data_IF_115474524533
#
_entry.id   IF_115474524533
#
_cell.length_a   1.000
_cell.length_b   1.000
_cell.length_c   1.000
_cell.angle_alpha   90.00
_cell.angle_beta   90.00
_cell.angle_gamma   90.00
#
_symmetry.space_group_name_H-M   'P 1'
#
loop_
_entity.id
_entity.type
_entity.pdbx_description
1 polymer ?
#
# COMPACT_ATOMS: atom_id res chain seq x y z
N UNK A 1 2.39 9.18 8.34
CA UNK A 1 1.46 9.59 9.14
C UNK A 1 0.96 10.82 9.54
N UNK A 2 0.29 11.56 9.55
CA UNK A 2 -0.31 12.83 9.77
C UNK A 2 -0.41 13.13 11.21
N UNK A 3 -0.83 12.49 12.05
CA UNK A 3 -1.08 12.58 12.90
C UNK A 3 0.16 13.49 13.97
N UNK A 4 1.55 12.73 13.72
CA UNK A 4 2.67 13.52 14.41
C UNK A 4 3.30 14.71 13.22
N UNK A 5 3.03 14.44 12.09
CA UNK A 5 3.52 15.98 11.49
C UNK A 5 3.06 16.93 11.27
N UNK A 6 3.75 18.17 11.24
CA UNK A 6 2.65 19.78 10.92
C UNK A 6 2.55 20.08 9.70
N UNK A 7 2.60 19.27 8.97
CA UNK A 7 1.59 19.66 7.46
C UNK A 7 1.74 18.21 6.63
N UNK A 8 2.66 17.74 5.99
CA UNK A 8 2.82 16.22 5.66
C UNK A 8 2.83 15.10 5.33
N UNK A 9 1.65 14.04 4.25
CA UNK A 9 1.66 12.94 4.72
C UNK A 9 3.04 12.10 4.40
N UNK A 10 3.89 12.64 2.97
CA UNK A 10 4.55 12.01 2.72
C UNK A 10 6.29 12.27 2.96
N UNK A 11 6.64 12.19 4.33
CA UNK A 11 7.79 12.61 4.92
C UNK A 11 8.96 11.97 4.82
N UNK A 12 8.22 10.69 4.64
CA UNK A 12 9.91 9.71 4.27
C UNK A 12 10.36 9.09 3.07
N UNK A 13 9.17 10.16 2.03
CA UNK A 13 9.36 9.86 0.50
C UNK A 13 10.51 10.86 -0.06
N UNK A 14 10.56 12.40 1.24
CA UNK A 14 11.57 13.27 1.13
C UNK A 14 12.88 12.82 1.80
N UNK A 15 12.71 12.55 2.53
CA UNK A 15 13.56 12.11 3.88
C UNK A 15 13.39 12.90 4.61
N UNK A 16 12.13 13.60 5.54
CA UNK A 16 12.35 14.16 6.16
C UNK A 16 11.77 14.04 7.73
N UNK A 17 12.73 14.21 8.63
CA UNK A 17 12.79 13.84 10.23
C UNK A 17 12.24 15.17 10.62
N UNK A 18 11.92 16.18 10.63
CA UNK A 18 11.64 17.25 11.23
C UNK A 18 10.27 17.18 12.54
N UNK A 19 9.47 16.19 12.04
CA UNK A 19 8.64 15.83 12.67
C UNK A 19 8.76 15.21 13.93
N UNK A 20 10.31 14.30 14.25
CA UNK A 20 10.82 13.88 15.41
C UNK A 20 10.65 14.60 16.92
N UNK A 21 11.37 16.20 16.27
CA UNK A 21 11.91 17.46 16.95
C UNK A 21 11.09 18.53 17.07
N UNK A 22 10.67 19.02 15.96
CA UNK A 22 9.47 19.86 15.45
C UNK A 22 9.20 20.25 13.83
N UNK A 23 8.45 20.27 13.33
CA UNK A 23 7.76 20.58 12.16
C UNK A 23 7.70 22.31 11.83
N UNK A 24 9.17 22.53 11.04
CA UNK A 24 8.90 23.88 10.51
C UNK A 24 9.36 24.48 8.97
N UNK A 25 9.07 24.93 8.30
CA UNK A 25 9.77 25.26 6.96
C UNK A 25 9.14 24.16 5.93
N UNK A 26 8.21 23.74 5.75
CA UNK A 26 7.79 22.50 5.05
C UNK A 26 7.89 22.51 4.26
N UNK A 27 8.82 21.42 3.67
CA UNK A 27 9.10 21.37 2.11
C UNK A 27 8.20 20.98 1.30
N UNK A 28 6.71 20.36 1.90
CA UNK A 28 6.00 20.13 1.23
C UNK A 28 4.75 20.41 1.29
N UNK A 29 4.93 22.12 1.81
CA UNK A 29 3.63 22.51 1.80
C UNK A 29 2.66 23.48 0.77
N UNK A 30 3.65 22.71 -0.67
CA UNK A 30 2.42 23.21 -2.07
C UNK A 30 1.70 21.69 -2.25
N UNK A 31 2.22 20.55 -1.62
CA UNK A 31 1.61 19.78 -1.84
C UNK A 31 0.02 19.04 -0.76
N UNK A 32 -0.57 18.27 -1.21
CA UNK A 32 -1.95 17.78 0.14
C UNK A 32 -1.19 17.42 1.61
N UNK A 33 -1.83 18.17 2.06
CA UNK A 33 -3.27 19.17 1.98
C UNK A 33 -2.10 20.78 1.46
N UNK A 34 -2.82 21.29 0.41
CA UNK A 34 -1.78 22.54 0.30
C UNK A 34 -1.67 23.65 0.80
N UNK A 35 -0.35 24.45 0.92
CA UNK A 35 -0.71 25.86 1.73
C UNK A 35 -0.10 26.55 0.92
N UNK A 36 -1.10 27.42 -0.18
CA UNK A 36 -0.04 28.46 -1.12
C UNK A 36 0.53 29.75 -0.13
N UNK A 37 0.10 30.61 0.32
CA UNK A 37 0.85 31.24 1.50
C UNK A 37 1.28 31.25 2.44
N UNK A 38 0.87 30.47 3.25
CA UNK A 38 1.43 30.67 4.99
C UNK A 38 2.03 29.31 4.79
N UNK A 39 2.95 28.87 5.79
CA UNK A 39 3.91 27.55 6.31
C UNK A 39 2.93 28.14 7.81
N UNK A 40 2.02 27.19 7.97
CA UNK A 40 1.71 26.84 9.42
C UNK A 40 2.11 25.85 9.70
N UNK A 41 3.18 24.74 9.48
CA UNK A 41 3.42 23.50 9.69
C UNK A 41 4.29 23.41 10.80
N UNK A 42 4.74 24.53 11.92
CA UNK A 42 5.31 24.59 13.11
C UNK A 42 3.91 24.90 14.33
N UNK A 43 3.18 26.10 13.84
CA UNK A 43 2.03 25.56 14.92
C UNK A 43 1.18 24.69 14.90
N UNK A 44 1.07 24.02 13.43
CA UNK A 44 -0.04 22.60 13.24
C UNK A 44 1.08 21.60 14.41
N UNK A 45 1.94 21.58 14.61
CA UNK A 45 2.82 20.47 15.22
C UNK A 45 2.52 20.72 16.78
N UNK A 46 2.98 21.94 17.09
CA UNK A 46 2.73 22.33 18.41
C UNK A 46 1.14 22.01 18.92
N UNK A 47 0.52 22.51 17.81
CA UNK A 47 -0.94 22.65 18.67
C UNK A 47 -1.13 21.03 18.63
N UNK A 48 -0.93 20.05 17.69
CA UNK A 48 -1.25 18.60 17.77
C UNK A 48 -0.32 17.65 18.67
N UNK A 49 0.80 18.33 18.79
CA UNK A 49 1.68 17.81 20.50
C UNK A 49 0.64 18.49 21.93
N UNK A 50 0.57 19.27 21.48
CA UNK A 50 0.02 19.85 22.52
C UNK A 50 -1.90 18.84 23.00
N UNK A 51 -2.81 18.95 21.59
CA UNK A 51 -4.07 18.35 21.82
C UNK A 51 -3.49 16.56 22.32
N UNK A 52 -2.54 15.75 21.29
CA UNK A 52 -2.55 14.62 21.74
C UNK A 52 -1.52 14.17 23.33
N UNK A 53 -0.30 14.95 23.65
CA UNK A 53 -0.41 14.84 25.20
C UNK A 53 -1.29 15.36 25.86
N UNK A 54 -1.97 15.67 25.90
CA UNK A 54 -2.74 16.34 27.23
C UNK A 54 -3.31 15.13 27.85
N UNK A 55 -3.76 13.93 27.28
CA UNK A 55 -4.11 13.03 28.18
C UNK A 55 -2.59 11.85 29.02
N UNK A 56 -2.99 11.58 30.30
CA UNK A 56 -1.94 11.04 30.90
C UNK A 56 -1.58 9.79 30.22
N UNK A 57 -0.48 9.30 29.89
CA UNK A 57 -0.08 7.77 29.04
C UNK A 57 -0.75 6.89 29.54
N UNK A 58 -0.98 6.94 30.65
CA UNK A 58 -1.67 5.67 31.12
C UNK A 58 -3.35 5.65 30.79
N UNK A 59 -3.44 6.28 30.08
CA UNK A 59 -5.24 6.95 29.90
C UNK A 59 -5.47 6.52 28.33
N UNK A 60 -4.37 6.40 27.35
CA UNK A 60 -4.30 6.80 26.49
C UNK A 60 -3.76 5.53 25.16
N UNK A 61 -4.19 4.61 24.35
CA UNK A 61 -3.33 3.58 23.91
C UNK A 61 -3.55 4.01 22.75
N UNK A 62 -2.47 3.93 21.74
CA UNK A 62 -2.60 4.19 20.30
C UNK A 62 -2.60 3.04 19.35
N UNK A 63 -3.33 2.81 18.31
CA UNK A 63 -3.55 1.39 17.48
C UNK A 63 -2.53 1.92 16.08
N UNK A 64 -1.62 1.47 15.88
CA UNK A 64 -0.85 1.33 14.67
C UNK A 64 -1.32 0.17 14.01
N UNK A 65 -1.77 0.63 12.54
CA UNK A 65 -1.72 0.04 11.72
C UNK A 65 -0.88 -0.93 11.67
N UNK A 66 0.81 -0.76 11.41
CA UNK A 66 1.67 -1.64 11.03
C UNK A 66 2.71 -1.83 12.31
N UNK A 67 3.47 -1.75 12.10
CA UNK A 67 5.06 -2.23 12.75
C UNK A 67 5.88 -1.06 12.36
N UNK A 68 6.06 -0.56 11.30
CA UNK A 68 6.62 0.54 10.87
C UNK A 68 6.10 1.77 11.39
N UNK A 69 4.96 1.98 11.12
CA UNK A 69 4.26 3.10 12.12
C UNK A 69 4.28 3.41 13.09
N UNK A 70 4.08 2.38 13.91
CA UNK A 70 4.67 2.11 15.56
C UNK A 70 6.43 2.51 15.67
N UNK A 71 7.10 2.20 14.79
CA UNK A 71 8.47 2.57 14.88
C UNK A 71 8.65 4.05 14.63
N UNK A 72 7.75 4.71 13.61
CA UNK A 72 7.71 5.98 13.45
C UNK A 72 7.17 7.12 14.89
N UNK A 73 5.58 6.03 15.59
CA UNK A 73 5.45 7.71 16.68
C UNK A 73 6.16 6.76 17.87
N UNK A 74 7.32 6.20 17.56
CA UNK A 74 8.13 5.53 18.95
C UNK A 74 9.15 7.07 18.84
N UNK A 75 9.07 7.19 17.72
CA UNK A 75 10.41 8.37 17.39
C UNK A 75 9.72 10.19 17.42
N UNK A 76 8.43 10.13 17.77
CA UNK A 76 7.76 11.48 17.66
C UNK A 76 7.39 11.49 19.14
N UNK A 77 6.59 12.72 19.47
CA UNK A 77 6.14 13.37 20.42
C UNK A 77 5.07 12.55 20.97
N UNK A 78 4.37 11.25 20.58
CA UNK A 78 3.90 10.16 21.29
C UNK A 78 4.54 9.09 21.56
N UNK A 79 6.24 9.37 21.83
CA UNK A 79 6.79 8.27 22.37
C UNK A 79 6.58 7.96 23.80
N UNK A 80 6.65 6.64 24.10
CA UNK A 80 6.13 6.39 25.51
C UNK A 80 4.20 6.36 26.01
N UNK A 81 3.85 6.60 25.05
CA UNK A 81 2.45 5.74 24.77
C UNK A 81 2.35 4.65 25.07
N UNK A 82 1.35 3.71 25.65
CA UNK A 82 1.01 2.66 25.05
C UNK A 82 0.82 2.17 23.59
N UNK A 83 1.35 1.37 22.99
CA UNK A 83 0.98 1.29 21.31
C UNK A 83 0.90 -0.55 21.37
N UNK A 84 -0.56 -0.80 20.43
CA UNK A 84 -0.76 -2.31 20.33
C UNK A 84 -0.97 -2.17 18.54
N UNK A 85 -0.22 -3.01 18.09
CA UNK A 85 -0.29 -2.95 15.99
C UNK A 85 -1.77 -3.41 16.11
N UNK A 86 -2.94 -3.06 15.49
CA UNK A 86 -3.77 -4.04 15.07
C UNK A 86 -3.70 -3.78 13.28
N UNK A 87 -3.16 -4.64 12.36
CA UNK A 87 -3.17 -4.71 10.89
C UNK A 87 -4.32 -4.59 10.46
N UNK A 88 -4.71 -4.07 9.33
CA UNK A 88 -5.65 -3.65 8.80
C UNK A 88 -5.99 -4.98 8.22
N UNK A 89 -7.44 -5.64 8.36
CA UNK A 89 -8.03 -6.73 7.52
C UNK A 89 -8.78 -6.18 6.17
N UNK A 90 -8.92 -7.23 5.35
CA UNK A 90 -9.90 -7.31 4.19
C UNK A 90 -11.13 -8.38 4.02
N UNK A 91 -12.24 -8.00 3.36
CA UNK A 91 -13.50 -9.13 3.25
C UNK A 91 -12.68 -9.86 2.42
N UNK A 92 -12.82 -11.46 3.11
CA UNK A 92 -12.33 -12.73 2.27
C UNK A 92 -13.14 -13.22 1.70
N UNK A 93 -14.71 -12.84 1.78
CA UNK A 93 -15.37 -13.71 0.66
C UNK A 93 -15.64 -12.55 -0.39
N UNK A 94 -15.18 -11.14 -0.87
CA UNK A 94 -14.70 -10.64 -1.74
C UNK A 94 -13.75 -10.70 -2.70
N UNK A 95 -12.63 -10.80 -1.66
CA UNK A 95 -11.08 -10.63 -2.31
C UNK A 95 -10.67 -12.22 -2.37
N UNK A 96 -11.38 -13.25 -3.21
CA UNK A 96 -11.21 -14.31 -3.29
C UNK A 96 -10.60 -14.58 -4.69
N UNK A 97 -9.96 -16.17 -4.66
CA UNK A 97 -9.31 -16.53 -6.33
C UNK A 97 -11.12 -17.20 -7.11
N UNK A 98 -11.02 -16.57 -8.61
CA UNK A 98 -11.83 -16.32 -9.07
C UNK A 98 -11.78 -16.84 -10.64
N UNK A 99 -12.51 -17.52 -11.17
CA UNK A 99 -12.29 -17.35 -12.65
C UNK A 99 -12.49 -16.03 -13.87
N UNK A 100 -11.56 -16.19 -14.74
CA UNK A 100 -10.83 -14.67 -15.15
C UNK A 100 -10.77 -14.93 -16.60
N UNK A 101 -11.37 -15.44 -17.17
CA UNK A 101 -11.60 -15.55 -18.77
C UNK A 101 -12.75 -14.20 -19.21
N UNK A 102 -13.80 -13.93 -17.77
CA UNK A 102 -14.46 -12.80 -18.61
C UNK A 102 -13.62 -10.97 -18.54
N UNK A 103 -13.25 -11.11 -17.72
CA UNK A 103 -12.22 -9.95 -17.58
C UNK A 103 -10.76 -10.12 -18.45
N UNK A 104 -10.65 -11.41 -18.79
CA UNK A 104 -9.34 -11.22 -19.78
C UNK A 104 -10.04 -10.78 -21.25
N UNK A 105 -11.05 -11.26 -21.18
CA UNK A 105 -11.78 -11.03 -22.75
C UNK A 105 -12.18 -9.73 -22.83
N UNK A 106 -12.27 -8.93 -21.50
CA UNK A 106 -12.94 -7.37 -21.82
C UNK A 106 -12.17 -6.78 -21.85
N UNK A 107 -10.65 -6.88 -21.68
CA UNK A 107 -9.93 -5.77 -21.32
C UNK A 107 -8.59 -6.17 -22.20
N UNK A 108 -8.97 -7.45 -23.61
CA UNK A 108 -7.89 -7.70 -24.78
C UNK A 108 -6.71 -8.87 -23.78
N UNK A 109 -6.55 -9.06 -22.63
CA UNK A 109 -5.44 -9.84 -22.29
C UNK A 109 -5.12 -11.49 -22.24
N UNK A 110 -5.91 -11.68 -22.88
CA UNK A 110 -5.84 -13.08 -23.16
C UNK A 110 -3.92 -13.53 -23.71
N UNK A 111 -3.66 -14.48 -23.65
CA UNK A 111 -2.01 -15.12 -23.88
C UNK A 111 -1.32 -13.54 -23.53
N UNK A 112 -1.66 -12.77 -22.56
CA UNK A 112 -0.60 -12.61 -21.95
C UNK A 112 -0.33 -12.57 -20.47
N UNK A 113 1.03 -12.14 -20.07
CA UNK A 113 1.72 -12.53 -18.54
C UNK A 113 0.82 -11.11 -18.24
N UNK A 114 0.07 -11.12 -17.10
CA UNK A 114 -0.27 -10.06 -16.74
C UNK A 114 0.25 -8.64 -15.19
N UNK A 115 1.04 -8.48 -15.39
CA UNK A 115 1.59 -7.16 -14.27
C UNK A 115 0.66 -6.06 -14.02
N UNK A 116 -0.16 -6.13 -12.46
CA UNK A 116 -1.16 -5.38 -12.42
C UNK A 116 -0.81 -4.21 -11.37
N UNK A 117 -1.33 -2.91 -10.91
CA UNK A 117 -1.31 -1.95 -10.37
C UNK A 117 -2.19 -1.13 -9.67
N UNK A 118 -2.19 -1.17 -9.13
CA UNK A 118 -3.74 -0.80 -8.55
C UNK A 118 -3.51 0.60 -7.76
N UNK A 119 -3.96 1.59 -7.86
CA UNK A 119 -4.04 2.87 -6.97
C UNK A 119 -5.57 3.57 -7.30
N UNK A 120 -6.07 3.72 -6.22
CA UNK A 120 -7.44 4.92 -6.55
C UNK A 120 -6.94 6.34 -7.15
N UNK A 121 -5.73 6.56 -6.63
CA UNK A 121 -4.93 7.86 -7.43
C UNK A 121 -3.71 7.81 -7.97
N UNK A 122 -3.10 8.00 -9.05
CA UNK A 122 -1.79 7.49 -9.91
C UNK A 122 -0.65 8.76 -9.13
N UNK A 123 0.11 9.09 -8.86
CA UNK A 123 1.02 9.85 -8.47
C UNK A 123 2.63 9.34 -8.23
N UNK A 124 3.63 10.00 -8.37
CA UNK A 124 4.91 9.86 -8.34
C UNK A 124 5.23 9.02 -7.43
N UNK A 125 4.09 9.35 -5.76
CA UNK A 125 4.34 8.84 -4.58
C UNK A 125 3.89 7.10 -4.33
N UNK A 126 3.06 7.39 -5.74
CA UNK A 126 2.24 5.83 -6.32
C UNK A 126 3.43 5.01 -6.88
N UNK A 127 4.52 5.34 -7.30
CA UNK A 127 5.28 5.00 -8.20
C UNK A 127 4.49 5.10 -9.91
N UNK A 128 3.91 6.22 -10.42
CA UNK A 128 3.73 5.86 -11.61
C UNK A 128 4.71 6.22 -12.89
N UNK A 129 5.48 6.93 -12.18
CA UNK A 129 6.78 7.11 -13.48
C UNK A 129 7.79 5.67 -13.64
N UNK A 130 7.84 5.15 -11.74
CA UNK A 130 8.26 3.71 -12.13
C UNK A 130 8.16 2.57 -12.75
N UNK A 131 6.30 2.47 -13.14
CA UNK A 131 5.67 1.37 -13.58
C UNK A 131 5.80 2.01 -15.00
N UNK A 132 6.21 3.34 -15.70
CA UNK A 132 6.30 3.40 -16.86
C UNK A 132 7.61 3.12 -17.52
N UNK A 133 8.71 3.34 -16.66
CA UNK A 133 9.93 2.95 -16.76
C UNK A 133 9.96 1.38 -16.85
N UNK A 134 9.35 0.73 -15.62
CA UNK A 134 9.19 -0.91 -16.12
C UNK A 134 8.58 -1.40 -17.53
N UNK A 135 7.65 -0.85 -17.60
CA UNK A 135 6.63 -0.96 -19.41
C UNK A 135 7.57 -0.74 -20.32
N UNK A 136 8.76 0.24 -20.27
CA UNK A 136 9.98 -0.04 -21.66
C UNK A 136 10.58 -1.07 -21.26
N UNK A 137 10.63 -2.32 -20.45
CA UNK A 137 11.84 -3.31 -20.15
C UNK A 137 10.68 -4.68 -20.51
N UNK A 138 9.49 -4.50 -20.61
CA UNK A 138 8.78 -5.59 -21.05
C UNK A 138 8.93 -6.34 -22.49
N UNK A 139 8.73 -7.57 -22.28
CA UNK A 139 8.58 -8.45 -23.22
C UNK A 139 7.08 -8.06 -24.23
N UNK A 140 7.32 -8.84 -25.63
CA UNK A 140 5.74 -8.64 -26.09
C UNK A 140 4.67 -9.54 -25.71
N UNK A 141 4.95 -10.80 -24.59
CA UNK A 141 4.43 -11.55 -24.35
C UNK A 141 3.43 -10.43 -22.75
N UNK A 142 4.41 -9.81 -22.25
CA UNK A 142 3.86 -9.27 -20.73
C UNK A 142 2.76 -7.88 -21.22
N UNK A 143 2.05 -7.82 -20.16
CA UNK A 143 1.60 -6.29 -20.16
C UNK A 143 1.48 -5.79 -19.02
N UNK A 144 1.43 -4.50 -18.63
CA UNK A 144 1.37 -4.04 -17.58
C UNK A 144 -0.21 -3.30 -17.45
N UNK A 145 -1.10 -3.72 -16.73
CA UNK A 145 -2.32 -3.18 -16.30
C UNK A 145 -2.49 -2.26 -14.97
N UNK A 146 -2.77 -0.99 -14.91
CA UNK A 146 -3.19 -0.49 -14.38
C UNK A 146 -4.63 0.04 -13.99
N UNK A 147 -5.09 0.12 -12.87
CA UNK A 147 -6.45 0.30 -12.70
C UNK A 147 -5.99 2.14 -11.45
N UNK A 148 -7.52 2.53 -11.69
CA UNK A 148 -7.33 4.37 -10.97
C UNK A 148 -6.93 5.13 -12.08
N UNK A 149 -6.83 4.67 -13.57
CA UNK A 149 -6.30 5.91 -14.57
C UNK A 149 -7.13 6.86 -14.75
N UNK A 150 -7.06 8.45 -14.62
CA UNK A 150 -7.68 8.97 -15.05
C UNK A 150 -7.45 9.67 -16.34
N UNK A 151 -8.32 10.55 -16.58
CA UNK A 151 -8.25 11.10 -18.02
C UNK A 151 -7.31 11.49 -18.56
N UNK A 152 -6.25 12.37 -17.59
CA UNK A 152 -5.23 13.04 -17.61
C UNK A 152 -3.62 12.00 -17.71
N UNK A 153 -3.80 11.27 -17.08
CA UNK A 153 -2.58 10.14 -16.77
C UNK A 153 -3.29 8.98 -17.91
N UNK A 154 -4.08 8.71 -18.21
CA UNK A 154 -4.03 7.99 -19.74
C UNK A 154 -3.24 8.52 -20.92
N UNK A 155 -3.26 9.81 -20.98
CA UNK A 155 -2.71 10.52 -22.31
C UNK A 155 -1.31 10.62 -22.37
N UNK A 156 -0.77 10.24 -21.06
CA UNK A 156 0.23 9.98 -20.93
C UNK A 156 1.03 8.73 -20.85
N UNK A 157 0.31 7.45 -20.54
CA UNK A 157 0.58 6.37 -20.40
C UNK A 157 1.37 6.13 -22.08
N UNK A 158 2.10 5.13 -21.80
CA UNK A 158 2.85 4.41 -23.13
C UNK A 158 1.92 3.92 -23.86
N UNK A 159 1.83 3.09 -24.97
CA UNK A 159 0.68 2.19 -25.73
C UNK A 159 0.66 0.74 -25.09
N UNK A 160 1.72 0.00 -24.48
CA UNK A 160 1.74 -0.82 -24.26
C UNK A 160 1.21 -0.96 -22.72
N UNK A 161 1.07 -0.14 -22.22
CA UNK A 161 0.43 -0.16 -20.46
C UNK A 161 -1.47 -0.02 -21.22
N UNK A 162 -2.10 -0.93 -20.26
CA UNK A 162 -3.90 -1.03 -20.44
C UNK A 162 -4.20 -0.13 -19.21
N UNK A 163 -4.68 1.13 -19.46
CA UNK A 163 -5.15 1.79 -18.19
C UNK A 163 -6.52 1.94 -18.33
N UNK A 164 -7.07 1.50 -16.91
CA UNK A 164 -8.10 1.50 -16.67
C UNK A 164 -8.74 2.15 -15.79
N UNK A 165 -9.82 2.93 -16.24
CA UNK A 165 -10.13 4.01 -15.45
C UNK A 165 -10.79 3.40 -14.10
N UNK A 166 -11.97 2.97 -13.43
CA UNK A 166 -12.22 2.39 -12.70
C UNK A 166 -12.97 0.66 -13.09
N UNK A 167 -13.02 -0.34 -12.26
CA UNK A 167 -13.92 -1.06 -12.35
C UNK A 167 -15.56 -1.00 -11.98
N UNK A 168 -16.37 -1.95 -12.65
CA UNK A 168 -17.58 -1.50 -12.38
C UNK A 168 -18.03 -1.83 -11.03
N UNK A 169 -17.61 -2.84 -10.50
CA UNK A 169 -17.69 -3.13 -8.79
C UNK A 169 -16.36 -3.76 -8.35
N UNK A 170 -16.05 -3.94 -7.15
CA UNK A 170 -15.56 -4.65 -6.42
C UNK A 170 -14.85 -5.96 -6.76
N UNK A 171 -16.23 -6.52 -7.55
CA UNK A 171 -15.84 -7.96 -7.43
C UNK A 171 -15.02 -8.39 -8.93
N UNK A 172 -15.16 -7.55 -9.93
CA UNK A 172 -14.38 -7.02 -11.24
C UNK A 172 -12.71 -6.52 -10.64
N UNK A 173 -12.21 -5.88 -9.68
CA UNK A 173 -11.57 -5.62 -8.97
C UNK A 173 -10.90 -6.93 -8.59
N UNK A 174 -11.65 -7.88 -7.66
CA UNK A 174 -11.02 -9.36 -7.44
C UNK A 174 -10.70 -10.48 -8.69
N UNK A 175 -11.11 -10.14 -9.43
CA UNK A 175 -11.36 -10.43 -10.71
C UNK A 175 -10.11 -10.52 -11.85
N UNK A 176 -9.71 -9.09 -11.59
CA UNK A 176 -8.21 -8.54 -11.82
C UNK A 176 -7.36 -9.04 -11.11
N UNK A 177 -7.11 -9.03 -9.86
CA UNK A 177 -6.49 -9.44 -9.45
C UNK A 177 -6.49 -10.82 -9.46
N UNK A 178 -6.70 -11.79 -9.41
CA UNK A 178 -7.09 -13.45 -10.42
C UNK A 178 -6.30 -13.20 -11.45
N UNK A 179 -6.94 -12.50 -11.84
CA UNK A 179 -6.27 -12.69 -13.37
C UNK A 179 -4.80 -12.08 -14.08
N UNK A 180 -4.21 -11.28 -12.54
CA UNK A 180 -2.78 -11.23 -13.16
C UNK A 180 -1.73 -12.27 -12.76
N UNK A 181 -1.03 -12.15 -13.10
CA UNK A 181 0.34 -13.53 -12.57
C UNK A 181 0.98 -12.62 -11.32
N UNK A 182 1.55 -11.52 -11.66
CA UNK A 182 2.19 -10.31 -10.69
C UNK A 182 1.17 -9.46 -10.54
N UNK A 183 1.50 -9.41 -8.62
CA UNK A 183 0.77 -7.68 -8.33
C UNK A 183 1.87 -7.07 -8.34
N UNK A 184 2.09 -5.89 -8.53
CA UNK A 184 3.19 -4.77 -8.75
C UNK A 184 2.95 -3.70 -7.71
N UNK A 185 3.46 -3.14 -6.76
CA UNK A 185 3.31 -2.22 -5.91
C UNK A 185 4.44 -1.40 -5.76
N UNK A 186 4.87 -0.40 -6.75
CA UNK A 186 5.87 0.36 -6.88
C UNK A 186 5.84 1.36 -5.87
N UNK A 187 4.86 1.98 -4.72
CA UNK A 187 4.72 2.87 -3.88
C UNK A 187 5.91 3.24 -2.49
N UNK A 188 6.18 4.58 -2.85
CA UNK A 188 6.88 5.33 -2.30
C UNK A 188 7.28 5.41 -1.01
N UNK A 189 5.56 5.54 -0.29
CA UNK A 189 5.24 5.30 1.10
C UNK A 189 3.66 4.66 1.16
N UNK A 190 3.94 4.00 2.06
CA UNK A 190 2.63 3.35 1.94
C UNK A 190 2.35 3.50 3.72
N UNK A 191 1.16 2.82 4.65
CA UNK A 191 1.85 2.48 6.29
C UNK A 191 1.41 1.02 6.35
N UNK A 192 0.61 0.72 5.57
CA UNK A 192 -0.07 -0.55 5.21
C UNK A 192 -0.88 -0.74 4.24
N UNK A 193 -0.40 -0.79 2.83
CA UNK A 193 -1.92 -0.97 1.40
C UNK A 193 -2.22 -2.04 1.45
N UNK A 194 -3.82 -2.28 1.64
CA UNK A 194 -4.78 -2.91 1.58
C UNK A 194 -4.79 -3.93 0.36
N UNK A 195 -3.95 -2.93 -1.34
CA UNK A 195 -3.99 -3.78 -2.16
C UNK A 195 -3.02 -3.99 -2.34
N UNK A 196 -2.12 -4.66 -1.66
CA UNK A 196 -1.11 -5.96 -1.53
C UNK A 196 -1.67 -7.10 -0.72
N UNK A 197 -3.14 -6.97 -0.07
CA UNK A 197 -3.65 -7.92 1.15
C UNK A 197 -4.63 -8.50 0.27
N UNK A 198 -5.25 -7.59 -0.53
CA UNK A 198 -6.26 -7.70 -2.12
C UNK A 198 -5.77 -8.92 -2.66
N UNK A 199 -4.05 -8.25 -3.02
CA UNK A 199 -3.78 -9.42 -4.32
C UNK A 199 -3.36 -10.57 -3.85
N UNK A 200 -2.99 -10.59 -2.57
CA UNK A 200 -2.65 -12.02 -2.27
C UNK A 200 -4.21 -13.12 -1.55
N UNK A 201 -4.99 -12.54 -1.02
CA UNK A 201 -6.36 -12.81 -0.95
C UNK A 201 -6.82 -13.33 -2.26
N UNK A 202 -6.66 -12.79 -3.37
CA UNK A 202 -6.98 -13.71 -4.37
C UNK A 202 -6.06 -14.33 -5.18
N UNK A 203 -5.04 -14.88 -4.37
CA UNK A 203 -4.08 -16.33 -4.99
C UNK A 203 -2.76 -15.29 -5.56
N UNK A 204 -2.58 -13.87 -5.72
CA UNK A 204 -1.66 -13.11 -6.81
C UNK A 204 -0.39 -12.85 -5.83
N UNK A 205 0.68 -13.40 -6.21
CA UNK A 205 2.25 -13.02 -5.68
C UNK A 205 2.18 -11.41 -5.69
N UNK A 206 2.75 -10.58 -4.59
CA UNK A 206 3.15 -9.08 -4.34
C UNK A 206 4.41 -8.80 -4.75
N UNK A 207 5.13 -8.09 -5.79
CA UNK A 207 6.46 -7.47 -5.78
C UNK A 207 6.25 -6.11 -5.23
N UNK A 208 6.82 -5.59 -3.99
CA UNK A 208 6.70 -4.52 -3.45
C UNK A 208 8.43 -4.05 -3.18
N UNK A 209 8.04 -2.51 -3.52
CA UNK A 209 8.93 -1.82 -2.92
C UNK A 209 9.53 -1.90 -1.29
N UNK A 210 10.95 -1.69 -0.72
CA UNK A 210 10.87 -2.07 0.95
C UNK A 210 11.07 -0.48 0.86
N UNK A 211 9.59 -0.56 1.40
CA UNK A 211 8.96 1.11 2.07
C UNK A 211 7.44 0.94 2.61
N UNK A 212 7.93 1.70 3.95
CA UNK A 212 7.12 1.80 5.33
C UNK A 212 6.39 0.23 5.38
N UNK A 213 5.16 0.47 5.38
CA UNK A 213 4.53 -0.94 6.13
C UNK A 213 4.12 -1.85 4.68
N UNK A 214 4.50 -1.60 3.76
CA UNK A 214 4.29 -2.65 2.21
C UNK A 214 4.80 -3.58 2.75
N UNK A 215 6.18 -3.85 3.06
CA UNK A 215 7.06 -5.30 3.17
C UNK A 215 5.90 -6.07 4.30
N UNK A 216 5.15 -5.21 5.29
CA UNK A 216 4.66 -6.25 6.19
C UNK A 216 4.11 -7.74 5.86
N UNK A 217 2.89 -7.19 4.98
CA UNK A 217 2.35 -8.47 4.05
C UNK A 217 3.32 -9.63 3.12
N UNK A 218 3.95 -9.08 2.62
CA UNK A 218 4.84 -9.92 2.50
C UNK A 218 5.68 -10.58 2.47
N UNK A 219 5.63 -12.55 2.44
CA UNK A 219 6.53 -13.51 2.85
C UNK A 219 7.25 -13.89 1.51
N UNK A 220 8.12 -15.05 1.76
CA UNK A 220 8.77 -15.94 0.99
C UNK A 220 7.65 -16.53 -0.26
N UNK A 221 6.98 -16.90 0.54
CA UNK A 221 5.77 -17.46 -0.20
C UNK A 221 4.28 -16.96 -0.71
N UNK A 222 4.35 -15.55 -0.68
CA UNK A 222 4.21 -14.51 -1.62
C UNK A 222 3.83 -13.82 -1.86
N UNK A 223 5.49 -13.27 -2.55
CA UNK A 223 5.83 -12.57 -3.43
C UNK A 223 7.32 -11.82 -2.74
N UNK A 224 7.94 -10.57 -3.29
CA UNK A 224 8.74 -10.48 -3.46
C UNK A 224 9.26 -9.31 -2.81
N UNK A 225 10.22 -8.38 -2.47
CA UNK A 225 10.41 -7.43 -1.57
C UNK A 225 11.85 -6.80 -2.25
N UNK A 226 11.61 -5.83 -2.97
CA UNK A 226 12.92 -5.10 -3.72
C UNK A 226 13.28 -4.10 -2.75
N UNK A 227 14.67 -3.53 -3.34
CA UNK A 227 14.90 -2.23 -2.37
C UNK A 227 14.39 -1.26 -3.65
N UNK A 228 14.46 0.17 -2.65
CA UNK A 228 13.09 1.10 -3.35
C UNK A 228 13.88 2.00 -4.62
N UNK A 229 13.11 2.17 -5.17
CA UNK A 229 13.57 2.70 -7.17
C UNK A 229 14.00 1.90 -7.51
N UNK A 230 14.65 0.57 -7.23
CA UNK A 230 15.32 -0.23 -8.18
C UNK A 230 13.96 -0.97 -8.98
N UNK A 231 13.91 -0.26 -10.51
CA UNK A 231 12.63 -0.70 -11.36
C UNK A 231 13.32 -2.18 -11.79
N UNK A 232 14.68 -2.60 -12.18
CA UNK A 232 15.29 -3.39 -12.51
C UNK A 232 15.36 -4.84 -11.55
N UNK A 233 15.67 -4.80 -10.36
CA UNK A 233 15.20 -5.17 -9.26
C UNK A 233 13.83 -6.14 -9.20
N UNK A 234 12.50 -5.09 -9.33
CA UNK A 234 11.50 -5.75 -9.94
C UNK A 234 11.04 -6.39 -11.18
N UNK A 235 11.83 -6.20 -11.84
CA UNK A 235 11.47 -7.17 -13.18
C UNK A 235 12.35 -8.40 -12.83
N UNK A 236 13.32 -8.40 -12.39
CA UNK A 236 13.76 -9.74 -12.07
C UNK A 236 13.19 -10.69 -11.10
N UNK A 237 12.67 -9.94 -10.35
CA UNK A 237 11.18 -10.50 -9.39
C UNK A 237 10.38 -11.01 -9.77
N UNK A 238 9.67 -10.38 -11.04
CA UNK A 238 8.43 -10.51 -11.87
C UNK A 238 8.88 -11.62 -12.60
N UNK A 239 9.87 -11.47 -13.02
CA UNK A 239 10.55 -12.65 -14.15
C UNK A 239 11.20 -14.39 -13.51
N UNK A 240 10.97 -13.78 -12.11
CA UNK A 240 11.13 -15.05 -11.51
C UNK A 240 9.91 -15.87 -11.04
N UNK A 241 9.00 -14.99 -10.77
CA UNK A 241 7.56 -15.71 -10.53
C UNK A 241 7.00 -16.28 -11.70
N UNK A 242 7.75 -15.90 -13.01
CA UNK A 242 6.98 -16.01 -14.10
C UNK A 242 7.63 -17.91 -14.48
N UNK A 243 8.84 -17.38 -14.08
CA UNK A 243 9.46 -19.01 -14.30
C UNK A 243 8.98 -20.15 -13.57
N UNK A 244 8.76 -19.61 -11.96
CA UNK A 244 8.24 -20.45 -11.52
C UNK A 244 6.59 -21.27 -11.54
N UNK A 245 5.94 -20.17 -12.10
CA UNK A 245 4.52 -19.96 -12.38
C UNK A 245 3.55 -19.40 -11.52
N UNK A 246 2.78 -18.49 -11.32
CA UNK A 246 1.46 -18.42 -10.59
C UNK A 246 0.72 -19.62 -9.92
N UNK A 247 0.73 -20.60 -10.33
CA UNK A 247 0.10 -21.67 -9.80
C UNK A 247 0.52 -22.26 -8.35
N UNK A 248 2.21 -21.92 -8.08
CA UNK A 248 3.26 -22.30 -7.17
C UNK A 248 2.78 -21.85 -5.92
N UNK A 249 2.12 -20.39 -6.05
CA UNK A 249 1.86 -18.94 -5.39
C UNK A 249 0.64 -19.16 -5.05
N UNK A 250 -0.43 -19.68 -5.75
CA UNK A 250 -1.40 -19.22 -5.62
C UNK A 250 -2.28 -19.63 -4.46
N UNK A 251 -2.34 -20.89 -4.23
CA UNK A 251 -2.56 -21.52 -2.67
C UNK A 251 -1.83 -21.09 -1.73
N UNK A 252 -0.15 -20.85 -1.41
CA UNK A 252 0.21 -20.27 -0.46
C UNK A 252 -0.07 -18.75 -0.40
N UNK A 253 -0.95 -18.29 -1.30
CA UNK A 253 -0.89 -16.82 -0.98
C UNK A 253 -2.80 -16.75 -0.43
N UNK A 254 -3.62 -17.72 -0.79
CA UNK A 254 -5.06 -17.44 -0.37
C UNK A 254 -4.53 -18.04 1.21
N UNK A 255 -3.80 -19.40 1.62
CA UNK A 255 -3.84 -19.35 2.62
C UNK A 255 -2.81 -18.71 3.71
N UNK A 256 -2.12 -18.11 3.11
CA UNK A 256 -1.64 -16.70 4.17
C UNK A 256 -2.61 -15.84 4.49
N UNK A 257 -3.57 -15.27 3.23
CA UNK A 257 -4.32 -14.40 3.36
C UNK A 257 -5.44 -14.46 3.89
N UNK A 258 -5.97 -16.18 4.41
CA UNK A 258 -7.36 -16.68 5.24
C UNK A 258 -6.53 -16.48 6.65
N UNK A 259 -5.38 -16.79 7.18
CA UNK A 259 -4.83 -16.87 8.40
C UNK A 259 -4.65 -15.52 8.81
N UNK A 260 -4.21 -14.64 8.22
CA UNK A 260 -3.89 -12.97 8.33
C UNK A 260 -4.60 -11.95 8.17
N UNK A 261 -5.06 -11.86 7.19
CA UNK A 261 -5.98 -10.45 6.36
C UNK A 261 -7.69 -10.60 6.44
N UNK A 262 -7.76 -11.53 7.65
CA UNK A 262 -9.22 -11.44 7.38
C UNK A 262 -10.22 -10.56 8.43
N UNK A 263 -10.85 -9.82 7.85
CA UNK A 263 -11.01 -8.50 8.58
C UNK A 263 -11.90 -8.71 10.09
N UNK A 264 -12.75 -9.78 10.05
CA UNK A 264 -13.86 -10.19 11.37
C UNK A 264 -12.76 -10.46 12.32
N UNK A 265 -11.95 -11.09 12.27
CA UNK A 265 -10.91 -11.10 13.19
C UNK A 265 -9.67 -10.11 13.91
N UNK A 266 -9.48 -9.08 12.82
CA UNK A 266 -9.03 -7.59 13.10
C UNK A 266 -10.13 -7.09 13.88
N UNK A 267 -11.47 -7.13 13.73
CA UNK A 267 -12.57 -6.45 14.40
C UNK A 267 -12.40 -6.83 15.82
N UNK A 268 -12.44 -8.15 15.80
CA UNK A 268 -12.26 -8.76 17.28
C UNK A 268 -11.04 -8.36 18.02
N UNK A 269 -9.88 -8.29 17.32
CA UNK A 269 -8.87 -7.81 17.78
C UNK A 269 -9.19 -6.33 18.93
N UNK A 270 -9.47 -5.53 18.13
CA UNK A 270 -10.64 -4.51 18.90
C UNK A 270 -11.19 -4.73 19.86
N UNK A 271 -12.03 -5.54 19.79
CA UNK A 271 -13.21 -5.97 21.17
C UNK A 271 -12.30 -6.50 21.96
N UNK A 272 -11.29 -7.32 21.79
CA UNK A 272 -10.30 -7.88 23.10
C UNK A 272 -9.55 -7.03 23.43
N UNK A 273 -8.96 -5.66 23.04
CA UNK A 273 -8.45 -4.58 23.34
C UNK A 273 -9.24 -3.55 24.06
N UNK A 274 -10.33 -3.82 23.78
CA UNK A 274 -11.30 -2.80 24.51
C UNK A 274 -11.56 -3.19 25.86
N UNK A 275 -11.57 -4.59 25.72
CA UNK A 275 -12.33 -5.09 27.31
C UNK A 275 -10.59 -5.14 27.96
N UNK A 276 -9.64 -5.66 27.67
CA UNK A 276 -8.69 -5.20 28.46
C UNK A 276 -8.65 -3.93 28.98
N UNK A 277 -8.32 -2.40 28.18
CA UNK A 277 -8.67 -1.53 28.62
C UNK A 277 -9.68 -1.08 29.42
N UNK A 278 -11.10 -1.85 29.11
CA UNK A 278 -11.96 -1.58 30.50
C UNK A 278 -11.81 -1.98 32.02
N UNK A 279 -11.23 -3.67 31.78
CA UNK A 279 -10.66 -3.85 33.19
C UNK A 279 -9.08 -3.83 34.11
N UNK A 280 -8.77 -2.81 33.51
CA UNK A 280 -7.26 -2.07 33.90
C UNK A 280 -8.30 -0.67 34.90
#
# INVERSE_FOLDING_TARGET
>A
CWLYTGHCYYYSYIGCNKWQIGCRHCPQKKEFPTSWLLDRSERNFLDKKAAFTSMPKERLTIVPVSEWIRGEMEQSFLKGYDMRVIHNGINLEVFNIYGTEEVKNKYQLGGKHILLGVASIWSREKGLDDFIELSAMLNEDETLVLVGVDAVIQKRLPQNIVGIRRTENIRQLAELYSAADVFVNLTWQDNYPTVNLEAIACGTPVVTYRTGGSIEAVTEHTGFVVEQGDVKGILEAVRKIEKEGKTSYQQPCRDYASAHFNKEERYADYLKLYDELIRE
#
